data_IF_220395212700
#
_entry.id   IF_220395212700
#
_cell.length_a   1.000
_cell.length_b   1.000
_cell.length_c   1.000
_cell.angle_alpha   90.00
_cell.angle_beta   90.00
_cell.angle_gamma   90.00
#
_symmetry.space_group_name_H-M   'P 1'
#
loop_
_entity.id
_entity.type
_entity.pdbx_description
1 polymer ?
#
# COMPACT_ATOMS: atom_id res chain seq x y z
N UNK A 1 27.89 11.87 -24.78
CA UNK A 1 27.44 12.67 -23.94
C UNK A 1 26.51 10.84 -22.87
N UNK A 2 26.87 10.87 -21.46
CA UNK A 2 25.60 10.00 -21.14
C UNK A 2 24.98 10.63 -20.42
N UNK A 3 23.44 9.83 -20.84
CA UNK A 3 22.25 9.94 -20.27
C UNK A 3 22.33 9.54 -18.69
N UNK A 4 22.36 10.32 -17.92
CA UNK A 4 22.28 9.75 -16.39
C UNK A 4 20.95 9.61 -16.86
N UNK A 5 20.36 8.06 -15.75
CA UNK A 5 18.76 8.11 -15.79
C UNK A 5 18.52 9.21 -14.47
N UNK A 6 17.22 9.98 -14.66
CA UNK A 6 17.15 10.29 -13.38
C UNK A 6 16.54 9.51 -12.43
N UNK A 7 17.45 9.61 -11.60
CA UNK A 7 17.09 8.96 -9.95
C UNK A 7 15.32 9.69 -9.94
N UNK A 8 14.32 8.55 -10.08
CA UNK A 8 13.17 9.12 -9.65
C UNK A 8 12.89 8.41 -7.92
N UNK A 9 13.22 9.42 -7.38
CA UNK A 9 13.73 9.07 -5.79
C UNK A 9 11.83 8.72 -5.45
N UNK A 10 11.62 7.69 -5.34
CA UNK A 10 10.44 7.13 -5.04
C UNK A 10 10.44 7.58 -3.77
N UNK A 11 11.72 7.56 -3.09
CA UNK A 11 11.96 7.61 -1.28
C UNK A 11 11.39 8.26 -0.79
N UNK A 12 10.48 9.29 -0.82
CA UNK A 12 9.20 10.07 -0.25
C UNK A 12 7.97 9.47 0.29
N UNK A 13 7.84 8.50 -0.80
CA UNK A 13 6.53 7.98 -1.17
C UNK A 13 6.50 7.23 -0.29
N UNK A 14 8.07 5.92 -0.78
CA UNK A 14 8.72 5.11 0.18
C UNK A 14 8.48 4.71 1.34
N UNK A 15 8.60 6.31 2.21
CA UNK A 15 9.26 6.96 3.53
C UNK A 15 7.53 7.07 4.15
N UNK A 16 6.79 7.42 3.01
CA UNK A 16 5.87 7.75 3.53
C UNK A 16 5.17 6.32 4.02
N UNK A 17 5.05 5.47 3.18
CA UNK A 17 3.92 4.91 3.62
C UNK A 17 4.76 3.33 4.44
N UNK A 18 6.27 3.38 4.53
CA UNK A 18 6.86 2.47 5.66
C UNK A 18 6.88 3.32 6.66
N UNK A 19 6.32 4.68 6.80
CA UNK A 19 6.68 5.13 8.56
C UNK A 19 6.39 4.57 9.63
N UNK A 20 7.66 4.06 10.08
CA UNK A 20 7.84 3.78 11.84
C UNK A 20 7.53 2.10 11.68
N UNK A 21 7.53 1.39 10.27
CA UNK A 21 7.76 -0.15 10.08
C UNK A 21 9.17 -0.50 9.86
N UNK A 22 9.48 -1.11 10.65
CA UNK A 22 11.27 -1.80 10.83
C UNK A 22 11.16 -2.94 9.55
N UNK A 23 10.00 -3.68 10.50
CA UNK A 23 10.06 -5.51 10.21
C UNK A 23 8.27 -5.43 9.67
N UNK A 24 8.34 -6.51 9.28
CA UNK A 24 6.84 -7.07 8.47
C UNK A 24 6.89 -8.85 8.72
N UNK A 25 6.32 -9.33 9.44
CA UNK A 25 6.36 -10.67 9.54
C UNK A 25 5.21 -11.07 9.15
N UNK A 26 5.98 -11.76 7.81
CA UNK A 26 5.39 -12.35 7.01
C UNK A 26 5.15 -13.80 7.01
N UNK A 27 5.92 -14.57 8.34
CA UNK A 27 5.67 -16.29 8.58
C UNK A 27 3.94 -16.42 8.68
N UNK A 28 3.26 -16.59 8.50
CA UNK A 28 2.03 -16.38 8.32
C UNK A 28 1.37 -17.12 7.34
N UNK A 29 0.47 -17.74 7.27
CA UNK A 29 -0.19 -18.83 6.78
C UNK A 29 -0.18 -18.36 5.04
N UNK A 30 -0.55 -17.03 4.96
CA UNK A 30 -0.93 -16.39 3.91
C UNK A 30 0.50 -16.95 2.45
N UNK A 31 0.22 -16.54 1.39
CA UNK A 31 0.78 -16.60 0.39
C UNK A 31 0.71 -15.81 -0.96
N UNK A 32 1.38 -14.84 -0.36
CA UNK A 32 1.67 -13.49 -1.39
C UNK A 32 2.01 -14.01 -2.63
N UNK A 33 1.28 -13.24 -3.66
CA UNK A 33 1.64 -13.47 -4.59
C UNK A 33 3.33 -12.95 -5.06
N UNK A 34 3.84 -13.24 -6.34
CA UNK A 34 4.85 -12.29 -6.73
C UNK A 34 4.50 -11.38 -7.77
N UNK A 35 4.84 -9.90 -7.36
CA UNK A 35 4.04 -8.51 -8.06
C UNK A 35 5.30 -8.48 -9.31
N UNK A 36 4.81 -8.40 -10.56
CA UNK A 36 5.70 -7.44 -11.63
C UNK A 36 5.60 -6.15 -11.88
N UNK A 37 6.73 -5.80 -11.35
CA UNK A 37 6.79 -4.00 -11.84
C UNK A 37 6.79 -3.80 -12.98
N UNK A 38 6.37 -2.79 -13.59
CA UNK A 38 6.48 -2.11 -14.83
C UNK A 38 6.25 -0.86 -14.96
N UNK A 39 7.26 0.02 -15.70
CA UNK A 39 7.29 1.18 -16.19
C UNK A 39 8.26 2.04 -14.73
N UNK A 40 8.61 3.37 -15.00
CA UNK A 40 8.88 4.08 -13.95
C UNK A 40 8.16 4.44 -12.85
N UNK A 41 7.43 4.34 -12.71
CA UNK A 41 6.61 4.73 -11.33
C UNK A 41 6.15 4.00 -10.46
N UNK A 42 6.41 2.50 -10.75
CA UNK A 42 6.55 1.89 -9.80
C UNK A 42 7.37 1.10 -9.30
N UNK A 43 7.31 0.84 -7.78
CA UNK A 43 7.97 0.85 -6.58
C UNK A 43 7.91 -0.21 -5.61
N UNK A 44 8.89 -0.93 -5.17
CA UNK A 44 8.49 -2.00 -4.11
C UNK A 44 8.69 -1.45 -2.81
N UNK A 45 7.52 -1.94 -1.98
CA UNK A 45 7.16 -1.84 -0.69
C UNK A 45 8.11 -2.55 0.25
N UNK A 46 7.99 -4.17 0.00
CA UNK A 46 8.39 -5.53 0.59
C UNK A 46 8.86 -6.42 -0.50
N UNK A 47 9.86 -6.73 -0.23
CA UNK A 47 10.50 -7.88 -0.84
C UNK A 47 11.41 -8.58 0.05
N UNK A 48 10.98 -10.28 -0.79
CA UNK A 48 11.61 -11.39 0.12
C UNK A 48 13.17 -11.54 -0.32
N UNK A 49 13.60 -12.70 0.42
CA UNK A 49 15.16 -12.91 0.56
C UNK A 49 15.60 -13.54 -1.12
N UNK A 50 14.19 -13.92 -1.71
CA UNK A 50 14.76 -14.30 -3.48
C UNK A 50 14.63 -12.85 -4.24
N UNK A 51 14.18 -11.90 -3.69
CA UNK A 51 14.61 -10.73 -4.45
C UNK A 51 12.87 -10.42 -4.94
N UNK A 52 11.86 -11.19 -4.81
CA UNK A 52 10.69 -11.35 -5.62
C UNK A 52 9.19 -10.09 -4.36
N UNK A 53 9.00 -9.27 -5.24
CA UNK A 53 8.21 -8.27 -4.86
C UNK A 53 6.61 -8.95 -3.91
N UNK A 54 6.38 -8.52 -2.59
CA UNK A 54 5.04 -8.95 -2.26
C UNK A 54 4.19 -7.60 -1.65
N UNK A 55 4.65 -6.36 -1.92
CA UNK A 55 3.71 -5.50 -1.88
C UNK A 55 4.79 -4.19 -2.33
N UNK A 56 4.29 -3.43 -3.31
CA UNK A 56 4.54 -2.50 -3.89
C UNK A 56 3.52 -1.29 -4.26
N UNK A 57 4.03 -0.16 -4.46
CA UNK A 57 2.98 0.90 -4.95
C UNK A 57 3.53 1.85 -5.92
N UNK A 58 2.32 2.47 -7.25
CA UNK A 58 2.47 3.46 -8.02
C UNK A 58 1.92 4.59 -7.91
N UNK A 59 2.31 5.57 -9.52
CA UNK A 59 1.38 6.35 -9.49
C UNK A 59 1.14 6.30 -11.48
N UNK A 60 0.08 6.77 -11.22
CA UNK A 60 -0.38 7.28 -12.61
C UNK A 60 -1.57 8.41 -13.07
N UNK A 61 -0.37 9.54 -13.51
CA UNK A 61 -1.09 10.63 -13.58
C UNK A 61 -1.02 11.03 -11.84
N UNK A 62 -2.37 11.71 -11.47
CA UNK A 62 -2.47 12.14 -9.91
C UNK A 62 -3.27 10.47 -9.04
N UNK A 63 -3.37 9.98 -10.27
CA UNK A 63 -4.03 8.53 -9.54
C UNK A 63 -2.86 7.76 -8.52
N UNK A 64 -2.65 7.43 -7.56
CA UNK A 64 -1.63 6.45 -6.75
C UNK A 64 -2.73 5.27 -6.24
N UNK A 65 -1.70 3.89 -6.08
CA UNK A 65 -2.25 2.84 -6.12
C UNK A 65 -0.73 1.80 -5.10
N UNK A 66 -1.55 1.06 -4.18
CA UNK A 66 -0.70 0.24 -3.06
C UNK A 66 -1.41 -1.17 -3.62
N UNK A 67 -0.32 -1.82 -3.60
CA UNK A 67 -1.36 -3.50 -4.37
C UNK A 67 -0.31 -4.23 -2.88
N UNK A 68 -0.84 -4.95 -2.84
CA UNK A 68 -0.20 -6.25 -1.30
C UNK A 68 -0.63 -7.25 -2.18
N UNK A 69 0.43 -8.51 -2.15
CA UNK A 69 -0.01 -9.62 -2.75
C UNK A 69 -0.90 -10.71 -2.29
N UNK A 70 -1.18 -10.38 -0.84
CA UNK A 70 -2.54 -11.49 -0.49
C UNK A 70 -3.36 -10.19 0.26
N UNK A 71 -4.58 -10.46 0.83
CA UNK A 71 -5.59 -9.81 1.21
C UNK A 71 -5.45 -9.58 2.21
N UNK A 72 -5.22 -10.78 3.29
CA UNK A 72 -4.88 -10.79 4.69
C UNK A 72 -4.06 -9.80 5.29
N UNK A 73 -3.14 -9.42 4.42
CA UNK A 73 -2.38 -8.31 4.42
C UNK A 73 -2.74 -6.93 5.13
N UNK A 74 -4.26 -6.82 4.24
CA UNK A 74 -4.89 -5.72 5.05
C UNK A 74 -5.27 -5.38 6.23
N UNK A 75 -4.85 -6.80 6.88
CA UNK A 75 -5.73 -6.90 8.60
C UNK A 75 -4.28 -6.78 9.49
N UNK A 76 -3.61 -7.96 8.59
CA UNK A 76 -2.03 -8.07 9.50
C UNK A 76 -1.37 -7.07 10.02
N UNK A 77 -1.15 -6.21 8.96
CA UNK A 77 -0.23 -4.24 9.00
C UNK A 77 -1.22 -3.49 8.99
N UNK A 78 -2.16 -3.37 10.08
CA UNK A 78 -2.65 -1.94 10.09
C UNK A 78 -1.95 -0.74 10.33
N UNK A 79 -0.76 -0.61 10.23
CA UNK A 79 0.37 0.55 10.79
C UNK A 79 0.38 0.61 9.06
N UNK A 80 0.52 -0.35 8.37
CA UNK A 80 0.80 0.20 6.56
C UNK A 80 -0.06 0.36 6.16
N UNK A 81 -1.43 -0.14 6.43
CA UNK A 81 -2.50 0.39 5.55
C UNK A 81 -2.93 2.11 6.04
N UNK A 82 -2.74 1.87 7.28
CA UNK A 82 -3.09 3.54 7.77
C UNK A 82 -2.00 4.35 6.83
N UNK A 83 -0.66 4.01 6.98
CA UNK A 83 0.09 5.33 6.00
C UNK A 83 -0.47 4.90 4.90
N UNK A 84 -0.36 3.97 3.98
CA UNK A 84 -0.93 3.81 2.52
C UNK A 84 -1.94 4.66 2.23
N UNK A 85 -3.24 4.70 3.19
CA UNK A 85 -4.13 5.51 3.13
C UNK A 85 -4.07 7.08 3.39
N UNK A 86 -3.11 7.57 4.23
CA UNK A 86 -2.04 8.53 3.98
C UNK A 86 -1.96 9.34 2.49
N UNK A 87 -0.76 8.29 2.19
CA UNK A 87 -0.17 8.46 0.99
C UNK A 87 -1.07 8.60 0.00
N UNK A 88 -1.94 7.48 -0.39
CA UNK A 88 -3.43 7.20 -1.58
C UNK A 88 -4.29 8.35 -1.86
N UNK A 89 -4.50 9.32 -0.14
CA UNK A 89 -5.76 10.41 -0.21
C UNK A 89 -4.60 11.67 -0.95
N UNK A 90 -3.26 11.46 -0.67
CA UNK A 90 -2.64 12.94 -1.63
C UNK A 90 -2.65 14.46 -0.62
N UNK A 91 -2.22 14.92 -1.09
CA UNK A 91 -2.56 16.48 -1.04
C UNK A 91 -3.86 17.34 -1.90
N UNK A 92 -4.48 17.44 -1.09
CA UNK A 92 -6.05 18.08 -1.49
C UNK A 92 -7.48 17.92 -1.18
N UNK A 93 -7.66 16.50 -0.26
CA UNK A 93 -9.00 15.73 0.43
C UNK A 93 -8.94 15.93 1.74
N UNK A 94 -9.85 16.25 2.46
CA UNK A 94 -10.33 16.90 3.78
C UNK A 94 -11.12 15.20 3.66
N UNK A 95 -11.69 14.11 2.64
CA UNK A 95 -12.41 13.61 3.08
C UNK A 95 -11.55 12.21 3.86
N UNK A 96 -12.37 11.68 4.60
CA UNK A 96 -11.93 10.55 5.60
C UNK A 96 -12.43 9.49 5.22
N UNK A 97 -13.51 9.50 4.08
CA UNK A 97 -14.38 7.75 3.98
C UNK A 97 -13.33 6.99 3.00
N UNK A 98 -13.21 5.66 3.37
CA UNK A 98 -12.97 4.54 2.71
C UNK A 98 -13.34 3.30 2.80
N UNK A 99 -13.88 3.32 1.61
CA UNK A 99 -14.45 1.87 0.87
C UNK A 99 -13.75 0.94 1.69
N UNK A 100 -14.70 0.05 2.15
CA UNK A 100 -13.93 -1.19 2.16
C UNK A 100 -14.93 -2.43 1.64
N UNK A 101 -13.90 -3.16 0.93
CA UNK A 101 -14.41 -4.60 0.15
C UNK A 101 -15.08 -5.73 1.32
N UNK A 102 -16.25 -6.43 1.09
CA UNK A 102 -17.09 -7.41 2.30
C UNK A 102 -15.95 -8.74 2.68
N UNK A 103 -15.57 -8.95 1.54
CA UNK A 103 -14.29 -9.81 1.86
C UNK A 103 -13.14 -9.40 3.00
N UNK A 104 -12.90 -8.02 3.58
CA UNK A 104 -11.95 -7.95 4.52
C UNK A 104 -12.71 -7.54 5.12
N UNK A 105 -13.51 -7.37 5.77
CA UNK A 105 -14.53 -7.00 6.57
C UNK A 105 -13.71 -6.16 8.30
N UNK A 106 -12.67 -7.24 8.35
CA UNK A 106 -11.99 -6.98 9.67
C UNK A 106 -10.92 -5.61 9.47
N UNK A 107 -10.77 -4.53 7.88
CA UNK A 107 -9.87 -3.87 8.21
C UNK A 107 -10.59 -2.31 8.72
N UNK A 108 -11.93 -1.78 8.75
CA UNK A 108 -12.73 -0.75 9.41
C UNK A 108 -12.03 -1.34 11.38
N UNK A 109 -12.18 -2.49 11.87
CA UNK A 109 -11.98 -2.46 13.11
C UNK A 109 -10.67 -2.01 13.32
N UNK A 110 -9.27 -2.12 12.60
CA UNK A 110 -8.14 -1.91 12.48
C UNK A 110 -7.44 -0.07 12.45
N UNK A 111 -8.92 0.32 12.07
CA UNK A 111 -8.19 1.76 11.58
C UNK A 111 -9.20 2.82 12.54
N UNK A 112 -10.17 2.26 13.94
CA UNK A 112 -11.20 2.54 14.45
C UNK A 112 -10.51 3.94 15.19
N UNK A 113 -8.99 3.73 15.10
CA UNK A 113 -8.37 5.10 16.28
C UNK A 113 -7.81 6.36 15.17
N UNK A 114 -7.66 5.66 13.93
CA UNK A 114 -7.27 6.69 12.32
C UNK A 114 -8.07 7.74 12.40
N UNK A 115 -8.10 8.28 11.63
CA UNK A 115 -8.35 10.18 11.18
C UNK A 115 -9.31 9.09 10.19
N UNK A 116 -9.78 8.16 9.37
CA UNK A 116 -9.89 7.42 8.54
C UNK A 116 -11.66 7.09 8.55
N UNK A 117 -12.16 7.20 8.07
CA UNK A 117 -13.60 6.50 8.27
C UNK A 117 -13.93 5.35 7.34
N UNK A 118 -13.77 3.94 7.78
CA UNK A 118 -13.33 2.94 6.75
C UNK A 118 -14.99 1.91 6.98
N UNK A 119 -15.70 2.22 6.10
CA UNK A 119 -16.98 1.28 5.73
C UNK A 119 -17.03 0.54 4.98
N UNK A 120 -17.86 -0.69 5.30
CA UNK A 120 -18.07 -1.64 4.54
C UNK A 120 -18.78 -1.88 3.38
N UNK A 121 -18.54 -1.80 1.89
CA UNK A 121 -19.66 -1.35 1.11
C UNK A 121 -19.41 -2.79 0.45
N UNK A 122 -20.88 -3.32 -0.37
CA UNK A 122 -20.77 -4.59 -0.98
C UNK A 122 -20.15 -4.49 -2.50
N UNK A 123 -20.20 -5.10 -3.68
CA UNK A 123 -19.35 -5.05 -4.39
C UNK A 123 -19.62 -3.70 -5.52
N UNK A 124 -18.46 -3.21 -5.98
CA UNK A 124 -18.20 -1.80 -6.98
C UNK A 124 -19.50 -2.57 -8.12
N UNK A 125 -20.10 -1.85 -8.62
CA UNK A 125 -21.01 -1.86 -9.64
C UNK A 125 -20.21 -1.25 -10.62
#
# INVERSE_FOLDING_TARGET
MSSQPSLNSHEGDYMCIMRGLRELNLSGPCIPSDLVLIGDHAFPLVMNSQGQVLMAASLYGSGRIVVLGHEDYLTAFPVLVENALVWLRGEGSDNPSVAVHHNVQAVPRNLNSSRFQAEVVGAFS
#
